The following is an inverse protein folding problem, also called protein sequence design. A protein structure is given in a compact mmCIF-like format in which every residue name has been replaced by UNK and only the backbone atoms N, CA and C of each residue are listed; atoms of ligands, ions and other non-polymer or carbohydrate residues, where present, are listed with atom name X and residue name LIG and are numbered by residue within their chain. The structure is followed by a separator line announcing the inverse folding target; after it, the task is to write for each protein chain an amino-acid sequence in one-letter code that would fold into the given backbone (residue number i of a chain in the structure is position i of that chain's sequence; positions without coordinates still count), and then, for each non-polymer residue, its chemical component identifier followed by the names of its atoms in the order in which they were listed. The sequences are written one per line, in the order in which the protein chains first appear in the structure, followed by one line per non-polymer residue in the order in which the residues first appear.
data_IF_476344433678
#
_entry.id   IF_476344433678
#
_cell.length_a   1.000
_cell.length_b   1.000
_cell.length_c   1.000
_cell.angle_alpha   90.00
_cell.angle_beta   90.00
_cell.angle_gamma   90.00
#
_symmetry.space_group_name_H-M   'P 1'
#
loop_
_entity.id
_entity.type
_entity.pdbx_description
1 polymer ?
#
# COMPACT_ATOMS: atom_id res chain seq x y z
N UNK A 1 25.21 58.86 37.30
CA UNK A 1 23.74 57.71 37.74
C UNK A 1 23.41 57.24 35.94
N UNK A 2 23.78 56.40 34.78
CA UNK A 2 23.10 56.91 33.64
C UNK A 2 21.90 55.21 33.14
N UNK A 3 20.60 55.65 33.01
CA UNK A 3 20.20 53.92 32.90
C UNK A 3 20.74 53.57 31.98
N UNK A 4 21.12 52.09 32.03
CA UNK A 4 21.29 51.16 30.90
C UNK A 4 20.01 51.09 30.34
N UNK A 5 20.01 50.47 28.55
CA UNK A 5 18.49 50.88 27.89
C UNK A 5 18.88 49.05 27.69
N UNK A 6 18.04 48.15 28.45
CA UNK A 6 17.68 46.83 28.46
C UNK A 6 17.29 46.60 26.56
N UNK A 7 18.33 46.32 26.04
CA UNK A 7 17.96 45.49 24.47
C UNK A 7 17.21 44.23 24.34
N UNK A 8 15.86 44.36 24.68
CA UNK A 8 15.10 43.46 24.32
C UNK A 8 15.05 42.43 23.15
N UNK A 9 16.32 41.31 22.99
CA UNK A 9 16.11 41.14 21.46
C UNK A 9 15.17 39.93 21.37
N UNK A 10 13.91 40.35 20.85
CA UNK A 10 12.95 39.06 20.43
C UNK A 10 13.44 38.66 19.62
N UNK A 11 13.76 37.32 19.96
CA UNK A 11 13.95 35.95 19.02
C UNK A 11 12.58 35.40 18.42
N UNK A 12 12.43 35.88 16.91
CA UNK A 12 11.38 35.42 16.07
C UNK A 12 12.01 34.19 15.55
N UNK A 13 11.23 32.94 16.10
CA UNK A 13 11.36 31.95 15.52
C UNK A 13 10.84 31.48 14.27
N UNK A 14 10.89 31.25 13.00
CA UNK A 14 9.81 31.64 11.93
C UNK A 14 8.97 30.68 12.32
N UNK A 15 7.97 30.37 12.51
CA UNK A 15 6.50 29.64 12.26
C UNK A 15 6.50 28.56 10.89
N UNK A 16 7.03 28.17 10.87
CA UNK A 16 6.90 26.88 9.22
C UNK A 16 5.29 26.38 9.37
N UNK A 17 4.81 27.11 8.69
CA UNK A 17 3.57 27.05 8.17
C UNK A 17 3.76 25.80 7.25
N UNK A 18 2.97 24.43 7.58
CA UNK A 18 3.11 23.40 6.85
C UNK A 18 3.30 23.88 5.08
N UNK A 19 4.08 23.56 4.38
CA UNK A 19 4.02 24.35 2.90
C UNK A 19 3.12 23.24 2.16
N UNK A 20 1.73 24.06 1.56
CA UNK A 20 0.51 23.59 0.75
C UNK A 20 1.31 22.76 -0.10
N UNK A 21 0.42 22.23 -1.01
CA UNK A 21 1.19 21.40 -2.68
C UNK A 21 1.09 22.61 -3.11
N UNK A 22 2.36 22.38 -4.01
CA UNK A 22 2.79 23.62 -4.97
C UNK A 22 1.93 23.11 -6.29
N UNK A 23 1.72 24.32 -6.77
CA UNK A 23 0.90 24.07 -8.28
C UNK A 23 1.07 23.31 -9.14
N UNK A 24 2.76 23.04 -9.29
CA UNK A 24 3.16 21.83 -10.25
C UNK A 24 2.88 20.77 -10.17
N UNK A 25 2.89 20.57 -8.21
CA UNK A 25 2.33 18.75 -7.92
C UNK A 25 0.69 18.87 -7.87
N UNK A 26 -0.19 19.97 -8.11
CA UNK A 26 -1.42 19.46 -7.99
C UNK A 26 -1.40 19.44 -9.80
N UNK A 27 -0.97 19.80 -10.31
CA UNK A 27 -0.84 19.82 -12.30
C UNK A 27 -0.39 17.94 -12.39
N UNK A 28 0.29 17.80 -11.79
CA UNK A 28 1.32 16.37 -11.83
C UNK A 28 -0.06 15.81 -11.66
N UNK A 29 -0.15 15.72 -9.82
CA UNK A 29 -1.40 14.51 -10.13
C UNK A 29 -2.73 14.27 -10.41
N UNK A 30 -3.30 15.50 -11.04
CA UNK A 30 -4.70 15.86 -11.93
C UNK A 30 -3.95 15.08 -13.20
N UNK A 31 -2.87 15.15 -13.57
CA UNK A 31 -2.44 14.32 -15.22
C UNK A 31 -2.40 13.01 -15.08
N UNK A 32 -2.00 12.14 -13.75
CA UNK A 32 -1.53 11.08 -13.31
C UNK A 32 -3.27 10.07 -13.37
N UNK A 33 -3.87 11.18 -12.52
CA UNK A 33 -5.28 11.02 -12.77
C UNK A 33 -5.60 10.50 -13.73
N UNK A 34 -5.86 11.69 -14.59
CA UNK A 34 -6.42 11.92 -15.64
C UNK A 34 -6.39 10.15 -16.55
N UNK A 35 -4.93 10.53 -16.60
CA UNK A 35 -4.17 9.19 -17.28
C UNK A 35 -4.60 7.89 -16.71
N UNK A 36 -5.11 7.30 -15.47
CA UNK A 36 -5.24 6.68 -15.01
C UNK A 36 -6.91 6.04 -15.72
N UNK A 37 -7.34 7.54 -14.99
CA UNK A 37 -9.13 7.27 -15.42
C UNK A 37 -9.43 6.91 -17.02
N UNK A 38 -8.21 7.38 -17.81
CA UNK A 38 -7.95 7.00 -19.34
C UNK A 38 -8.33 5.27 -19.40
N UNK A 39 -6.88 4.70 -18.91
CA UNK A 39 -7.08 3.65 -18.81
C UNK A 39 -5.46 3.28 -18.24
N UNK A 40 -5.38 2.52 -17.15
CA UNK A 40 -4.09 1.99 -16.04
C UNK A 40 -3.51 0.74 -16.64
N UNK A 41 -4.33 0.01 -17.13
CA UNK A 41 -3.90 -1.51 -16.99
C UNK A 41 -4.09 -2.67 -15.74
N UNK A 42 -4.50 -1.72 -14.85
CA UNK A 42 -4.62 -2.49 -13.40
C UNK A 42 -5.79 -3.60 -13.62
N UNK A 43 -7.10 -3.39 -14.60
CA UNK A 43 -7.78 -4.51 -14.23
C UNK A 43 -6.59 -6.11 -15.03
N UNK A 44 -6.13 -6.20 -15.78
CA UNK A 44 -5.12 -6.99 -16.52
C UNK A 44 -4.13 -7.57 -15.44
N UNK A 45 -3.36 -6.62 -14.64
CA UNK A 45 -2.78 -7.05 -13.33
C UNK A 45 -3.58 -7.96 -12.47
N UNK A 46 -5.02 -7.07 -11.87
CA UNK A 46 -5.68 -8.25 -10.94
C UNK A 46 -5.82 -9.45 -11.59
N UNK A 47 -6.79 -9.33 -12.79
CA UNK A 47 -6.61 -10.56 -13.83
C UNK A 47 -5.71 -11.44 -13.87
N UNK A 48 -4.70 -11.59 -14.17
CA UNK A 48 -3.46 -12.12 -13.87
C UNK A 48 -2.99 -12.63 -12.85
N UNK A 49 -3.45 -11.99 -12.39
CA UNK A 49 -3.03 -12.29 -10.24
C UNK A 49 -4.15 -13.67 -9.70
N UNK A 50 -5.12 -13.01 -10.20
CA UNK A 50 -6.61 -13.82 -10.09
C UNK A 50 -6.55 -15.14 -10.82
N UNK A 51 -6.40 -14.81 -12.11
CA UNK A 51 -6.38 -16.41 -12.76
C UNK A 51 -5.21 -17.36 -12.87
N UNK A 52 -4.06 -16.81 -12.91
CA UNK A 52 -2.70 -17.49 -12.93
C UNK A 52 -2.69 -17.96 -11.77
N UNK A 53 -2.59 -17.16 -10.85
CA UNK A 53 -2.25 -17.87 -9.38
C UNK A 53 -3.39 -18.26 -8.29
N UNK A 54 -4.76 -17.44 -8.25
CA UNK A 54 -5.81 -17.63 -7.45
C UNK A 54 -5.02 -17.33 -6.04
N UNK A 55 -6.25 -17.89 -4.74
CA UNK A 55 -6.25 -17.82 -3.42
C UNK A 55 -4.91 -18.03 -2.98
N UNK A 56 -4.03 -17.50 -2.26
CA UNK A 56 -2.51 -17.24 -2.11
C UNK A 56 -1.99 -17.33 -0.04
N UNK A 57 -2.80 -17.76 0.52
CA UNK A 57 -2.75 -17.47 1.71
C UNK A 57 -1.19 -17.45 2.15
N UNK A 58 -0.74 -16.13 3.28
CA UNK A 58 0.72 -16.45 3.45
C UNK A 58 0.91 -17.90 3.97
N UNK A 59 2.05 -18.66 3.75
CA UNK A 59 2.88 -19.51 3.97
C UNK A 59 2.31 -21.16 3.38
N UNK A 60 0.98 -20.91 2.61
CA UNK A 60 0.85 -21.52 1.31
C UNK A 60 1.45 -21.94 0.64
N UNK A 61 1.75 -22.64 -0.35
CA UNK A 61 2.18 -22.87 -1.65
C UNK A 61 1.77 -22.19 -2.73
N UNK A 62 0.59 -21.60 -2.76
CA UNK A 62 0.17 -20.28 -3.31
C UNK A 62 0.57 -19.57 -3.21
N UNK A 63 1.12 -18.66 -1.58
CA UNK A 63 1.95 -17.56 -1.31
C UNK A 63 3.40 -17.55 -2.07
N UNK A 64 3.83 -19.35 -2.28
CA UNK A 64 5.29 -18.73 -2.89
C UNK A 64 4.72 -18.83 -4.67
N UNK A 65 4.07 -19.19 -5.26
CA UNK A 65 3.72 -18.62 -6.76
C UNK A 65 3.54 -17.15 -6.81
N UNK A 66 2.59 -16.67 -5.90
CA UNK A 66 1.89 -15.53 -6.21
C UNK A 66 3.27 -14.53 -5.83
N UNK A 67 4.54 -14.19 -4.67
CA UNK A 67 6.24 -13.87 -5.03
C UNK A 67 6.49 -14.24 -6.13
N UNK A 68 6.63 -15.54 -6.96
CA UNK A 68 7.58 -15.38 -8.08
C UNK A 68 6.72 -14.64 -9.22
N UNK A 69 5.48 -14.63 -9.29
CA UNK A 69 4.73 -13.92 -10.37
C UNK A 69 4.91 -12.45 -9.97
N UNK A 70 5.11 -11.96 -9.10
CA UNK A 70 4.91 -10.77 -8.50
C UNK A 70 6.53 -9.78 -8.93
N UNK A 71 7.47 -10.46 -8.56
CA UNK A 71 8.50 -10.73 -9.60
C UNK A 71 9.07 -10.24 -10.71
N UNK A 72 7.93 -11.25 -11.63
CA UNK A 72 7.96 -11.33 -13.26
C UNK A 72 7.12 -9.81 -13.35
N UNK A 73 6.34 -10.18 -12.68
CA UNK A 73 5.23 -9.06 -13.39
C UNK A 73 6.28 -7.72 -12.79
N UNK A 74 6.86 -7.61 -11.76
CA UNK A 74 7.28 -6.24 -11.87
C UNK A 74 8.26 -5.53 -12.60
N UNK A 75 9.02 -7.18 -13.03
CA UNK A 75 10.40 -6.84 -14.23
C UNK A 75 9.31 -6.41 -15.69
N UNK A 76 8.11 -6.85 -15.76
CA UNK A 76 7.99 -6.59 -17.37
C UNK A 76 7.48 -5.23 -17.18
N UNK A 77 7.17 -4.27 -16.00
CA UNK A 77 6.15 -3.22 -15.49
C UNK A 77 7.73 -1.90 -16.02
N UNK A 78 8.31 -2.77 -15.63
CA UNK A 78 10.19 -2.16 -15.98
C UNK A 78 10.64 -1.04 -14.68
N UNK A 79 10.29 -1.78 -13.70
CA UNK A 79 10.61 -1.06 -12.17
C UNK A 79 12.27 -0.91 -11.83
N UNK A 80 12.91 -0.26 -11.71
CA UNK A 80 14.17 -0.15 -11.88
C UNK A 80 14.87 -0.77 -10.98
N UNK A 81 14.08 -1.41 -9.68
CA UNK A 81 14.85 -2.71 -8.90
C UNK A 81 13.70 -3.42 -8.61
N UNK A 82 13.95 -4.51 -8.35
CA UNK A 82 13.25 -5.70 -7.92
C UNK A 82 13.66 -6.37 -6.88
N UNK A 83 13.08 -6.95 -5.71
CA UNK A 83 14.00 -7.32 -4.78
C UNK A 83 12.39 -8.17 -3.61
N UNK A 84 13.25 -9.03 -3.52
CA UNK A 84 12.27 -9.62 -2.30
C UNK A 84 12.77 -10.03 -0.87
N UNK A 85 12.23 -9.66 0.47
CA UNK A 85 13.12 -9.58 1.58
C UNK A 85 12.17 -10.49 2.36
N UNK A 86 12.38 -11.02 2.92
CA UNK A 86 12.62 -12.64 4.08
C UNK A 86 11.48 -12.40 5.09
N UNK A 87 10.52 -12.78 5.19
CA UNK A 87 9.74 -12.61 6.42
C UNK A 87 9.38 -13.40 7.07
N UNK A 88 9.02 -13.83 8.29
CA UNK A 88 8.46 -15.15 9.30
C UNK A 88 7.61 -14.76 10.10
N UNK A 89 6.56 -15.62 9.70
CA UNK A 89 4.93 -15.43 10.54
C UNK A 89 4.83 -17.01 10.45
N UNK A 90 3.63 -17.04 11.74
CA UNK A 90 3.02 -18.52 11.91
C UNK A 90 2.04 -18.70 10.66
N UNK A 91 2.07 -20.14 10.22
CA UNK A 91 1.45 -20.44 9.33
C UNK A 91 -0.18 -21.16 9.16
N UNK A 92 -1.32 -20.81 9.15
CA UNK A 92 -2.31 -21.45 9.60
C UNK A 92 -3.02 -22.34 8.19
N UNK A 93 -3.40 -23.50 8.37
CA UNK A 93 -3.53 -24.84 7.53
C UNK A 93 -4.99 -25.01 8.06
N UNK A 94 -6.34 -24.69 7.04
CA UNK A 94 -7.64 -24.88 6.60
C UNK A 94 -7.80 -25.97 7.25
N UNK A 95 -8.45 -26.49 8.03
CA UNK A 95 -8.73 -27.81 8.97
C UNK A 95 -9.89 -28.10 7.73
N UNK A 96 -11.13 -28.98 8.88
CA UNK A 96 -12.30 -29.25 7.84
C UNK A 96 -13.43 -28.40 8.83
N UNK A 97 -14.16 -27.55 8.28
CA UNK A 97 -15.63 -26.86 8.75
C UNK A 97 -16.36 -27.37 8.52
N UNK A 98 -17.29 -27.27 9.56
CA UNK A 98 -18.95 -27.70 9.24
C UNK A 98 -19.76 -26.62 10.62
N UNK A 99 -21.23 -26.34 10.17
CA UNK A 99 -22.15 -25.56 11.08
C UNK A 99 -23.44 -26.20 10.63
N UNK A 100 -24.29 -26.10 11.57
CA UNK A 100 -25.28 -26.81 11.94
C UNK A 100 -26.16 -25.28 12.70
N UNK A 101 -27.32 -25.22 12.68
CA UNK A 101 -28.02 -24.81 13.58
C UNK A 101 -28.65 -25.72 14.23
N UNK A 102 -29.14 -25.42 15.75
CA UNK A 102 -29.23 -26.62 16.51
C UNK A 102 -30.41 -26.37 17.03
N UNK A 103 -31.06 -25.38 17.04
CA UNK A 103 -32.46 -24.57 17.67
C UNK A 103 -32.95 -23.09 16.96
N UNK A 104 -34.12 -22.55 17.17
CA UNK A 104 -35.20 -23.54 17.59
C UNK A 104 -35.68 -24.90 16.55
N UNK A 105 -34.90 -24.75 15.53
CA UNK A 105 -35.22 -25.32 14.07
C UNK A 105 -33.86 -26.08 13.56
N UNK A 106 -33.09 -26.78 14.10
CA UNK A 106 -32.59 -27.37 13.22
C UNK A 106 -32.61 -27.50 11.96
N UNK A 107 -31.16 -27.06 11.10
CA UNK A 107 -30.48 -27.01 9.83
C UNK A 107 -29.29 -27.54 9.80
N UNK A 108 -28.86 -28.47 8.77
CA UNK A 108 -27.95 -29.26 8.77
C UNK A 108 -26.64 -27.76 7.54
#
# INVERSE_FOLDING_TARGET
MRPLPVLLLALHAPLSLAAGLEESQLQTAAALRDQALAGSGAYAIVESLTTEVGPRLAGSEADARGRAWAEVKFRELGFDRVWTEAVSFPVWERGYESAAVVAPSPQP
#
